data_IF_445758337333
#
_entry.id   IF_445758337333
#
_cell.length_a   1.000
_cell.length_b   1.000
_cell.length_c   1.000
_cell.angle_alpha   90.00
_cell.angle_beta   90.00
_cell.angle_gamma   90.00
#
_symmetry.space_group_name_H-M   'P 1'
#
loop_
_entity.id
_entity.type
_entity.pdbx_description
1 polymer ?
#
# COMPACT_ATOMS: atom_id res chain seq x y z
N UNK A 1 50.00 73.55 -13.66
CA UNK A 1 50.55 74.51 -14.87
C UNK A 1 50.06 75.80 -13.99
N UNK A 2 50.47 76.62 -12.76
CA UNK A 2 50.26 77.49 -12.80
C UNK A 2 51.71 78.06 -12.92
N UNK A 3 52.07 79.05 -14.03
CA UNK A 3 53.44 80.11 -14.64
C UNK A 3 52.92 81.07 -13.51
N UNK A 4 54.16 80.91 -12.66
CA UNK A 4 54.24 82.02 -11.74
C UNK A 4 55.19 82.87 -12.35
N UNK A 5 54.67 83.87 -12.76
CA UNK A 5 55.36 85.08 -13.73
C UNK A 5 55.94 85.46 -12.66
N UNK A 6 57.59 85.46 -13.04
CA UNK A 6 58.70 85.92 -12.39
C UNK A 6 58.81 87.51 -12.90
N UNK A 7 57.55 88.64 -12.50
CA UNK A 7 57.46 90.06 -12.88
C UNK A 7 57.72 90.75 -11.56
N UNK A 8 59.43 91.41 -11.71
CA UNK A 8 60.07 92.12 -10.91
C UNK A 8 59.96 92.21 -9.86
N UNK A 9 60.38 91.17 -8.74
CA UNK A 9 60.47 90.96 -7.65
C UNK A 9 61.44 92.08 -6.53
N UNK A 10 61.89 93.04 -7.36
CA UNK A 10 62.96 94.56 -6.71
C UNK A 10 62.36 94.54 -5.06
N UNK A 11 61.20 94.31 -4.40
CA UNK A 11 60.99 94.87 -3.23
C UNK A 11 61.02 93.43 -2.36
N UNK A 12 61.32 93.59 -1.07
CA UNK A 12 61.80 92.65 -0.20
C UNK A 12 60.59 91.92 0.00
N UNK A 13 58.97 92.66 0.00
CA UNK A 13 57.90 92.07 0.41
C UNK A 13 57.66 91.17 -0.97
N UNK A 14 57.30 91.93 -2.03
CA UNK A 14 56.93 90.88 -2.70
C UNK A 14 57.59 89.78 -3.14
N UNK A 15 59.09 89.25 -2.54
CA UNK A 15 59.81 88.34 -2.24
C UNK A 15 59.25 87.38 -1.68
N UNK A 16 58.65 87.98 -0.39
CA UNK A 16 58.27 87.31 0.98
C UNK A 16 57.01 86.71 0.68
N UNK A 17 56.26 87.40 -0.18
CA UNK A 17 54.82 87.09 -0.69
C UNK A 17 54.99 85.85 -1.43
N UNK A 18 55.96 85.75 -2.84
CA UNK A 18 55.74 84.86 -3.39
C UNK A 18 56.54 83.85 -2.61
N UNK A 19 57.53 83.66 -1.88
CA UNK A 19 58.11 82.58 -0.78
C UNK A 19 56.46 81.88 0.13
N UNK A 20 56.29 82.74 0.87
CA UNK A 20 54.73 82.44 1.62
C UNK A 20 53.79 82.11 0.81
N UNK A 21 53.46 82.19 -0.56
CA UNK A 21 52.48 81.37 -1.44
C UNK A 21 53.15 80.10 -2.20
N UNK A 22 54.48 80.29 -2.75
CA UNK A 22 54.93 78.72 -3.28
C UNK A 22 55.14 77.87 -1.89
N UNK A 23 55.32 78.43 -0.57
CA UNK A 23 55.65 77.31 1.13
C UNK A 23 54.32 77.09 0.97
N UNK A 24 53.05 77.39 0.90
CA UNK A 24 52.06 77.16 1.03
C UNK A 24 51.46 76.34 -0.55
N UNK A 25 51.73 76.53 -1.56
CA UNK A 25 51.56 75.30 -2.45
C UNK A 25 52.25 74.00 -2.16
N UNK A 26 53.75 74.16 -1.77
CA UNK A 26 54.13 72.75 -1.21
C UNK A 26 53.65 72.02 0.26
N UNK A 27 53.36 72.82 0.90
CA UNK A 27 52.18 72.41 2.29
C UNK A 27 50.72 71.31 1.35
N UNK A 28 50.03 72.00 0.64
CA UNK A 28 48.96 71.85 0.16
C UNK A 28 49.18 70.56 -0.84
N UNK A 29 50.20 70.32 -1.63
CA UNK A 29 50.49 69.46 -2.16
C UNK A 29 50.91 68.42 -1.85
N UNK A 30 51.68 68.58 -0.01
CA UNK A 30 52.45 67.65 0.40
C UNK A 30 51.00 66.65 1.64
N UNK A 31 50.11 67.60 1.30
CA UNK A 31 48.83 67.39 2.38
C UNK A 31 48.10 66.14 1.28
N UNK A 32 48.00 66.32 0.11
CA UNK A 32 47.54 65.64 -0.88
C UNK A 32 48.30 64.71 -1.34
N UNK A 33 49.59 64.72 -1.05
CA UNK A 33 50.57 63.39 -1.30
C UNK A 33 50.16 62.24 -0.29
N UNK A 34 50.05 63.22 1.02
CA UNK A 34 49.99 62.13 2.12
C UNK A 34 48.76 61.73 2.38
N UNK A 35 47.83 62.39 1.88
CA UNK A 35 46.34 61.20 1.80
C UNK A 35 46.24 59.97 0.30
N UNK A 36 46.95 60.40 -0.93
CA UNK A 36 46.97 59.61 -1.69
C UNK A 36 48.17 58.37 -1.07
N UNK A 37 49.07 58.61 -0.25
CA UNK A 37 50.18 57.54 0.66
C UNK A 37 49.28 56.87 1.38
N UNK A 38 48.78 57.36 1.85
CA UNK A 38 47.11 56.79 3.44
C UNK A 38 46.42 55.87 2.44
N UNK A 39 46.27 56.12 0.92
CA UNK A 39 44.55 55.31 0.91
C UNK A 39 45.58 54.85 -0.23
N UNK A 40 47.08 54.59 -0.51
CA UNK A 40 47.64 53.85 -1.36
C UNK A 40 47.93 52.05 -0.23
N UNK A 41 48.43 52.62 1.24
CA UNK A 41 48.35 51.52 1.87
C UNK A 41 47.19 50.76 2.40
N UNK A 42 46.08 51.70 2.51
CA UNK A 42 44.82 50.83 2.59
C UNK A 42 44.34 49.78 1.43
N UNK A 43 44.67 50.32 0.04
CA UNK A 43 44.36 49.50 -0.85
C UNK A 43 45.24 48.22 -0.82
N UNK A 44 46.48 48.97 -0.77
CA UNK A 44 47.70 47.14 -0.51
C UNK A 44 47.24 46.53 0.47
N UNK A 45 46.59 46.80 1.69
CA UNK A 45 46.31 45.74 2.52
C UNK A 45 45.07 44.39 2.34
N UNK A 46 44.01 45.52 1.60
CA UNK A 46 42.84 44.71 0.99
C UNK A 46 43.43 43.96 0.18
N UNK A 47 44.43 44.28 -1.07
CA UNK A 47 44.65 43.29 -2.04
C UNK A 47 45.68 42.70 -1.13
N UNK A 48 46.01 42.66 -0.40
CA UNK A 48 46.87 41.14 0.33
C UNK A 48 45.96 40.51 1.29
N UNK A 49 44.82 41.04 1.72
CA UNK A 49 43.62 40.38 2.35
C UNK A 49 42.67 39.64 1.46
N UNK A 50 42.66 40.13 -0.05
CA UNK A 50 42.23 39.08 -1.10
C UNK A 50 43.30 37.84 -1.41
N UNK A 51 44.42 38.72 -1.82
CA UNK A 51 45.46 37.73 -1.94
C UNK A 51 45.54 36.02 -1.12
N UNK A 52 45.05 36.26 0.04
CA UNK A 52 45.40 35.80 1.62
C UNK A 52 43.82 34.52 1.03
N UNK A 53 43.01 35.04 0.91
CA UNK A 53 41.68 34.31 0.83
C UNK A 53 41.58 33.14 -0.49
N UNK A 54 42.26 34.07 -1.67
CA UNK A 54 42.43 32.97 -2.74
C UNK A 54 42.34 31.75 -3.25
N UNK A 55 43.38 31.27 -2.14
CA UNK A 55 43.70 29.80 -2.26
C UNK A 55 42.50 28.74 -1.08
N UNK A 56 41.71 29.24 -0.72
CA UNK A 56 40.79 28.94 0.25
C UNK A 56 39.98 28.69 -1.24
N UNK A 57 39.57 29.52 -2.07
CA UNK A 57 38.35 29.94 -2.70
C UNK A 57 38.74 28.64 -3.72
N UNK A 58 40.12 28.86 -4.06
CA UNK A 58 40.43 27.56 -5.24
C UNK A 58 40.07 26.06 -4.44
N UNK A 59 40.60 25.87 -3.10
CA UNK A 59 40.26 24.49 -2.37
C UNK A 59 38.67 24.32 -2.72
N UNK A 60 37.70 25.24 -1.83
CA UNK A 60 36.61 25.19 -1.98
C UNK A 60 35.92 24.78 -3.73
N UNK A 61 36.10 25.69 -4.72
CA UNK A 61 36.10 25.68 -6.17
C UNK A 61 36.25 23.75 -6.40
N UNK A 62 37.64 23.39 -5.98
CA UNK A 62 38.13 21.98 -5.82
C UNK A 62 37.04 21.18 -5.49
N UNK A 63 36.58 21.31 -4.46
CA UNK A 63 35.89 20.26 -3.36
C UNK A 63 34.75 20.04 -4.24
N UNK A 64 34.11 21.60 -4.33
CA UNK A 64 32.66 22.14 -5.30
C UNK A 64 32.45 21.00 -6.60
N UNK A 65 32.99 20.91 -6.93
CA UNK A 65 33.43 19.95 -8.44
C UNK A 65 33.69 18.70 -8.60
N UNK A 66 34.42 18.26 -7.58
CA UNK A 66 34.56 16.62 -6.74
C UNK A 66 32.99 16.23 -6.24
N UNK A 67 32.47 17.13 -5.29
CA UNK A 67 31.09 16.92 -5.21
C UNK A 67 30.06 16.95 -5.78
N UNK A 68 30.15 17.79 -7.13
CA UNK A 68 29.25 17.74 -8.11
C UNK A 68 29.38 16.47 -9.15
N UNK A 69 30.55 15.91 -9.08
CA UNK A 69 30.96 14.40 -9.99
C UNK A 69 30.69 13.27 -9.00
N UNK A 70 30.78 13.42 -7.65
CA UNK A 70 30.28 12.31 -6.63
C UNK A 70 28.78 12.30 -7.16
N UNK A 71 28.33 13.63 -6.50
CA UNK A 71 26.55 14.02 -6.78
C UNK A 71 26.10 13.15 -8.12
N UNK A 72 26.39 13.30 -9.27
CA UNK A 72 26.16 12.69 -10.41
C UNK A 72 26.09 11.33 -10.43
N UNK A 73 27.54 10.78 -9.93
CA UNK A 73 27.73 9.39 -9.86
C UNK A 73 26.54 8.28 -8.69
N UNK A 74 26.35 9.38 -7.47
CA UNK A 74 25.19 8.41 -6.61
C UNK A 74 24.35 8.34 -7.51
N UNK A 75 24.00 9.60 -8.06
CA UNK A 75 22.13 10.11 -8.66
C UNK A 75 22.11 8.45 -10.03
N UNK A 76 23.21 8.39 -10.58
CA UNK A 76 23.00 7.18 -11.94
C UNK A 76 23.17 6.05 -11.14
N UNK A 77 23.80 5.42 -10.14
CA UNK A 77 23.74 4.49 -9.07
C UNK A 77 22.18 4.45 -8.25
N UNK A 78 21.78 5.28 -8.23
CA UNK A 78 20.50 5.49 -7.32
C UNK A 78 19.24 5.18 -8.56
N UNK A 79 19.69 5.67 -9.86
CA UNK A 79 18.45 5.41 -10.77
C UNK A 79 18.88 3.82 -10.81
N UNK A 80 20.02 3.46 -11.52
CA UNK A 80 19.68 2.04 -11.70
C UNK A 80 19.65 1.01 -10.79
N UNK A 81 19.89 1.31 -9.40
CA UNK A 81 18.98 0.58 -8.46
C UNK A 81 17.91 -0.09 -8.74
N UNK A 82 17.26 2.01 -8.53
CA UNK A 82 15.94 1.52 -8.56
C UNK A 82 15.35 1.32 -9.69
N UNK A 83 15.85 1.28 -10.93
CA UNK A 83 14.99 0.22 -12.22
C UNK A 83 15.17 -1.03 -11.98
N UNK A 84 16.46 -1.27 -11.62
CA UNK A 84 17.05 -3.08 -11.28
C UNK A 84 15.71 -3.36 -9.85
N UNK A 85 15.67 -2.75 -8.83
CA UNK A 85 14.33 -2.89 -7.65
C UNK A 85 12.63 -3.15 -9.06
N UNK A 86 12.88 -2.31 -9.43
CA UNK A 86 11.21 -1.74 -10.40
C UNK A 86 11.11 -3.21 -10.72
N UNK A 87 12.24 -3.97 -11.55
CA UNK A 87 12.15 -4.89 -12.65
C UNK A 87 12.21 -6.16 -11.43
N UNK A 88 12.50 -6.41 -10.55
CA UNK A 88 12.53 -7.48 -9.76
C UNK A 88 10.94 -7.75 -9.36
N UNK A 89 10.52 -6.19 -9.06
CA UNK A 89 8.97 -6.21 -8.06
C UNK A 89 8.12 -6.87 -9.33
N UNK A 90 8.04 -6.19 -10.50
CA UNK A 90 7.39 -6.83 -11.67
C UNK A 90 7.40 -8.27 -12.01
N UNK A 91 8.58 -9.15 -11.68
CA UNK A 91 8.87 -9.95 -12.09
C UNK A 91 8.22 -11.05 -10.49
N UNK A 92 8.47 -10.67 -9.53
CA UNK A 92 7.62 -11.23 -8.18
C UNK A 92 5.85 -10.82 -7.89
N UNK A 93 5.53 -9.64 -8.22
CA UNK A 93 4.79 -9.95 -8.67
C UNK A 93 3.55 -10.79 -9.72
N UNK A 94 4.04 -11.18 -10.76
CA UNK A 94 3.85 -11.64 -11.45
C UNK A 94 4.08 -13.36 -11.27
N UNK A 95 4.87 -13.62 -10.38
CA UNK A 95 5.32 -15.20 -9.48
C UNK A 95 4.12 -15.45 -9.21
N UNK A 96 4.25 -13.89 -7.99
CA UNK A 96 3.02 -14.34 -6.95
C UNK A 96 1.58 -14.67 -7.45
N UNK A 97 1.53 -13.48 -8.71
CA UNK A 97 -0.03 -14.18 -9.41
C UNK A 97 -0.26 -15.42 -10.24
N UNK A 98 1.28 -15.80 -10.39
CA UNK A 98 1.01 -17.25 -10.94
C UNK A 98 0.88 -18.24 -9.88
N UNK A 99 1.89 -17.90 -8.80
CA UNK A 99 1.38 -18.92 -7.67
C UNK A 99 0.31 -18.94 -7.27
N UNK A 100 -1.17 -17.85 -7.13
CA UNK A 100 -2.13 -17.84 -6.85
C UNK A 100 -2.76 -18.82 -7.68
N UNK A 101 -2.81 -18.53 -8.91
CA UNK A 101 -3.77 -19.19 -10.40
C UNK A 101 -3.49 -20.52 -9.65
N UNK A 102 -2.19 -20.75 -9.58
CA UNK A 102 -2.05 -22.61 -9.46
C UNK A 102 -2.56 -23.15 -8.35
N UNK A 103 -2.36 -22.55 -7.27
CA UNK A 103 -3.50 -22.48 -6.28
C UNK A 103 -4.76 -22.94 -6.33
N UNK A 104 -5.23 -21.84 -6.67
CA UNK A 104 -6.48 -22.13 -7.29
C UNK A 104 -7.22 -23.80 -8.35
N UNK A 105 -6.26 -23.54 -9.31
CA UNK A 105 -6.41 -24.75 -10.14
C UNK A 105 -6.57 -26.09 -9.38
N UNK A 106 -5.89 -25.96 -8.57
CA UNK A 106 -4.95 -27.26 -7.85
C UNK A 106 -6.80 -27.52 -6.86
N UNK A 107 -7.00 -26.31 -6.24
CA UNK A 107 -8.06 -26.49 -5.44
C UNK A 107 -9.42 -26.89 -6.17
N UNK A 108 -9.35 -26.01 -7.49
CA UNK A 108 -10.51 -26.45 -8.22
C UNK A 108 -10.77 -27.60 -8.09
N UNK A 109 -9.19 -28.82 -9.01
CA UNK A 109 -9.81 -29.94 -9.15
C UNK A 109 -10.18 -30.76 -7.46
N UNK A 110 -9.33 -30.11 -7.06
CA UNK A 110 -9.55 -30.84 -5.78
C UNK A 110 -10.91 -31.04 -5.02
N UNK A 111 -11.72 -30.20 -5.14
CA UNK A 111 -12.92 -29.63 -4.74
C UNK A 111 -13.73 -30.56 -6.16
N UNK A 112 -13.60 -30.61 -7.23
CA UNK A 112 -14.24 -31.59 -8.45
C UNK A 112 -13.93 -32.67 -7.87
N UNK A 113 -12.70 -33.80 -7.99
CA UNK A 113 -12.58 -34.60 -7.70
C UNK A 113 -13.50 -35.22 -5.58
N UNK A 114 -12.97 -33.56 -5.09
CA UNK A 114 -13.35 -34.48 -3.99
C UNK A 114 -15.37 -34.72 -4.00
N UNK A 115 -15.99 -33.79 -4.67
CA UNK A 115 -17.05 -33.73 -4.45
C UNK A 115 -17.97 -35.02 -4.91
N UNK A 116 -17.23 -35.21 -6.43
CA UNK A 116 -17.44 -36.33 -7.21
C UNK A 116 -17.33 -37.66 -6.18
N UNK A 117 -16.24 -37.87 -5.51
CA UNK A 117 -16.10 -39.09 -4.56
C UNK A 117 -17.17 -38.89 -3.06
N UNK A 118 -17.51 -38.02 -2.75
CA UNK A 118 -18.01 -37.89 -1.55
C UNK A 118 -19.60 -37.75 -2.06
N UNK A 119 -19.93 -37.91 -3.12
CA UNK A 119 -21.85 -37.44 -3.50
C UNK A 119 -21.74 -39.55 -3.91
N UNK A 120 -20.36 -39.98 -4.10
CA UNK A 120 -20.19 -41.57 -5.00
C UNK A 120 -20.50 -42.61 -3.19
N UNK A 121 -19.96 -41.87 -2.40
CA UNK A 121 -19.94 -42.32 -0.79
C UNK A 121 -20.96 -41.98 -0.02
N UNK A 122 -22.05 -41.28 -0.06
CA UNK A 122 -23.03 -40.70 0.59
C UNK A 122 -22.91 -40.12 1.49
N UNK A 123 -21.51 -39.55 1.47
CA UNK A 123 -20.93 -38.56 2.66
C UNK A 123 -21.47 -37.23 2.30
N UNK A 124 -22.20 -36.59 2.56
CA UNK A 124 -22.91 -35.23 2.52
C UNK A 124 -22.33 -34.26 3.21
N UNK A 125 -21.69 -34.25 4.26
CA UNK A 125 -20.68 -33.12 4.74
C UNK A 125 -19.68 -32.84 4.64
N UNK A 126 -19.22 -34.09 3.95
CA UNK A 126 -18.06 -33.61 3.18
C UNK A 126 -17.73 -32.94 2.19
N UNK A 127 -19.27 -33.24 1.11
CA UNK A 127 -19.42 -32.95 -0.15
C UNK A 127 -19.51 -31.41 0.10
N UNK A 128 -20.33 -31.28 0.94
CA UNK A 128 -20.85 -29.90 1.45
C UNK A 128 -19.39 -29.40 1.96
N UNK A 129 -18.21 -29.27 2.54
CA UNK A 129 -17.25 -28.75 2.96
C UNK A 129 -16.23 -28.24 1.55
N UNK A 130 -16.62 -29.08 0.56
CA UNK A 130 -15.67 -29.26 -0.85
C UNK A 130 -16.76 -28.33 -1.38
N UNK A 131 -18.24 -28.28 -1.65
CA UNK A 131 -18.73 -27.22 -1.86
C UNK A 131 -18.15 -25.32 -1.85
N UNK A 132 -18.70 -25.83 -0.33
CA UNK A 132 -18.75 -24.19 0.46
C UNK A 132 -17.32 -23.60 0.28
N UNK A 133 -15.81 -24.72 0.00
CA UNK A 133 -14.83 -24.16 -0.22
C UNK A 133 -14.77 -23.50 -2.01
N UNK A 134 -15.15 -23.92 -2.85
CA UNK A 134 -15.56 -23.78 -3.85
C UNK A 134 -16.13 -22.58 -4.08
N UNK A 135 -17.51 -22.40 -3.60
CA UNK A 135 -18.35 -20.96 -3.32
C UNK A 135 -17.68 -20.07 -2.79
N UNK A 136 -16.58 -20.12 -1.68
CA UNK A 136 -15.86 -19.18 -1.44
C UNK A 136 -14.57 -18.62 -2.21
N UNK A 137 -14.43 -19.51 -3.18
CA UNK A 137 -13.24 -19.04 -4.29
C UNK A 137 -14.06 -17.81 -5.49
N UNK A 138 -12.99 -17.35 -5.66
CA UNK A 138 -13.32 -16.12 -6.93
C UNK A 138 -13.41 -16.48 -7.90
N UNK A 139 -14.68 -16.84 -8.79
CA UNK A 139 -15.09 -17.92 -9.75
C UNK A 139 -14.88 -17.10 -11.13
N UNK A 140 -14.36 -15.90 -10.57
CA UNK A 140 -14.54 -14.94 -11.81
C UNK A 140 -13.14 -14.78 -12.44
N UNK A 141 -12.07 -15.10 -11.38
CA UNK A 141 -10.51 -15.41 -11.42
C UNK A 141 -10.15 -16.39 -12.24
N UNK A 142 -11.28 -17.37 -12.01
CA UNK A 142 -10.96 -18.89 -12.77
C UNK A 142 -11.56 -18.97 -13.89
N UNK A 143 -12.91 -17.92 -13.96
CA UNK A 143 -12.86 -18.28 -15.63
C UNK A 143 -12.11 -17.08 -16.34
N UNK A 144 -11.58 -16.55 -15.41
CA UNK A 144 -10.29 -15.63 -16.84
C UNK A 144 -9.33 -16.37 -16.81
N UNK A 145 -8.78 -17.31 -15.79
CA UNK A 145 -7.53 -17.83 -16.06
C UNK A 145 -7.47 -19.07 -17.12
N UNK A 146 -8.82 -19.47 -16.93
CA UNK A 146 -9.41 -20.67 -18.46
C UNK A 146 -9.29 -19.55 -19.84
N UNK A 147 -9.96 -18.40 -20.28
CA UNK A 147 -9.60 -18.05 -21.12
C UNK A 147 -8.11 -17.37 -21.36
N UNK A 148 -7.38 -17.40 -20.23
CA UNK A 148 -5.72 -16.98 -20.63
C UNK A 148 -5.20 -18.09 -20.98
N UNK A 149 -5.55 -19.25 -20.74
CA UNK A 149 -5.50 -21.08 -20.90
C UNK A 149 -5.96 -21.89 -22.15
N UNK A 150 -5.77 -21.67 -23.64
CA UNK A 150 -6.19 -21.72 -24.78
C UNK A 150 -6.42 -23.07 -24.87
N UNK A 151 -5.73 -23.78 -23.93
CA UNK A 151 -5.45 -25.29 -24.43
C UNK A 151 -6.59 -26.26 -23.08
N UNK A 152 -6.15 -25.11 -21.73
CA UNK A 152 -6.97 -26.19 -20.61
C UNK A 152 -8.40 -25.27 -20.36
N UNK A 153 -8.09 -24.36 -21.35
CA UNK A 153 -10.04 -23.60 -20.78
C UNK A 153 -11.11 -25.24 -20.98
N UNK A 154 -11.12 -25.77 -21.62
CA UNK A 154 -12.12 -26.78 -21.63
C UNK A 154 -11.87 -27.72 -20.15
N UNK A 155 -11.15 -28.13 -19.23
CA UNK A 155 -11.06 -28.68 -18.70
C UNK A 155 -11.08 -27.68 -17.17
N UNK A 156 -10.89 -26.60 -16.78
CA UNK A 156 -11.27 -25.43 -16.08
C UNK A 156 -12.79 -25.17 -15.90
N UNK A 157 -13.03 -24.79 -17.07
CA UNK A 157 -14.51 -25.00 -17.44
C UNK A 157 -15.46 -26.27 -17.31
N UNK A 158 -15.11 -27.40 -17.55
CA UNK A 158 -16.09 -28.38 -17.04
C UNK A 158 -15.93 -28.72 -15.96
N UNK A 159 -14.37 -28.42 -15.13
CA UNK A 159 -14.95 -28.71 -13.61
C UNK A 159 -15.84 -27.87 -13.19
N UNK A 160 -15.84 -26.37 -13.33
CA UNK A 160 -16.44 -25.16 -13.45
C UNK A 160 -18.33 -25.95 -13.01
N UNK A 161 -17.96 -26.15 -14.02
CA UNK A 161 -19.97 -26.72 -14.67
C UNK A 161 -20.25 -27.88 -13.98
N UNK A 162 -19.27 -29.13 -14.04
CA UNK A 162 -19.27 -30.02 -12.88
C UNK A 162 -19.64 -29.86 -11.40
N UNK A 163 -18.85 -28.69 -10.76
CA UNK A 163 -18.73 -28.37 -9.40
C UNK A 163 -19.95 -27.55 -9.34
N UNK A 164 -20.87 -26.79 -10.06
CA UNK A 164 -22.53 -26.10 -10.05
C UNK A 164 -23.16 -27.23 -10.41
N UNK A 165 -22.85 -28.14 -10.91
CA UNK A 165 -24.34 -28.81 -10.89
C UNK A 165 -24.28 -29.92 -9.57
N UNK A 166 -22.88 -30.46 -9.24
CA UNK A 166 -23.00 -30.98 -8.09
C UNK A 166 -23.23 -30.36 -6.51
N UNK A 167 -23.35 -29.25 -6.52
CA UNK A 167 -23.60 -28.34 -5.87
C UNK A 167 -25.05 -28.23 -6.15
N UNK A 168 -25.68 -27.94 -7.12
CA UNK A 168 -27.12 -27.99 -7.06
C UNK A 168 -28.22 -29.28 -6.54
N UNK A 169 -27.23 -30.53 -6.83
CA UNK A 169 -27.71 -31.76 -7.03
C UNK A 169 -27.20 -31.95 -5.05
N UNK A 170 -26.09 -31.87 -4.59
CA UNK A 170 -25.97 -31.88 -2.96
C UNK A 170 -27.15 -30.57 -2.13
N UNK A 171 -27.50 -29.34 -2.40
CA UNK A 171 -28.78 -28.69 -2.28
C UNK A 171 -30.30 -29.48 -1.94
N UNK A 172 -30.20 -30.24 -3.13
CA UNK A 172 -31.61 -30.75 -3.37
C UNK A 172 -31.94 -32.11 -2.18
N UNK A 173 -30.70 -32.93 -2.18
CA UNK A 173 -30.80 -33.99 -1.65
C UNK A 173 -30.64 -33.63 -0.55
N UNK A 174 -29.76 -32.76 0.69
CA UNK A 174 -29.94 -32.21 1.70
C UNK A 174 -31.37 -31.22 2.34
N UNK A 175 -32.09 -30.93 0.71
CA UNK A 175 -33.52 -30.24 1.48
C UNK A 175 -34.37 -31.47 1.49
N UNK A 176 -34.09 -32.30 0.88
CA UNK A 176 -34.99 -33.77 0.58
C UNK A 176 -34.66 -34.78 1.64
N UNK A 177 -33.42 -34.96 2.48
CA UNK A 177 -33.24 -35.44 3.55
C UNK A 177 -33.37 -35.12 4.98
N UNK A 178 -33.69 -33.69 4.55
CA UNK A 178 -34.14 -32.77 5.66
C UNK A 178 -35.39 -32.86 6.05
N UNK A 179 -36.34 -32.78 4.96
CA UNK A 179 -37.73 -33.20 5.09
C UNK A 179 -38.13 -34.43 5.79
N UNK A 180 -37.37 -35.41 4.67
CA UNK A 180 -37.80 -36.91 5.44
C UNK A 180 -37.06 -36.62 6.89
N UNK A 181 -36.05 -36.13 7.56
CA UNK A 181 -35.74 -36.10 9.12
C UNK A 181 -37.14 -35.50 10.11
N UNK A 182 -37.26 -34.54 9.51
CA UNK A 182 -38.33 -34.01 10.16
C UNK A 182 -39.35 -35.06 10.03
N UNK A 183 -40.32 -35.53 9.06
CA UNK A 183 -41.09 -36.36 8.89
C UNK A 183 -41.13 -37.76 9.93
N UNK A 184 -39.80 -38.31 10.13
CA UNK A 184 -39.65 -39.13 11.03
C UNK A 184 -38.95 -38.99 12.32
N UNK A 185 -39.11 -37.49 12.88
CA UNK A 185 -39.02 -36.77 14.21
C UNK A 185 -37.54 -37.05 14.37
N UNK A 186 -36.83 -37.45 13.59
CA UNK A 186 -35.43 -37.29 14.09
C UNK A 186 -34.72 -36.39 13.92
N UNK A 187 -34.55 -35.70 15.39
CA UNK A 187 -33.37 -35.06 16.03
C UNK A 187 -31.87 -34.88 16.00
N UNK A 188 -31.58 -35.73 15.76
CA UNK A 188 -30.36 -35.92 15.50
C UNK A 188 -29.61 -35.58 13.80
N UNK A 189 -30.44 -36.41 12.86
CA UNK A 189 -30.18 -36.26 11.41
C UNK A 189 -30.80 -34.64 11.25
N UNK A 190 -31.74 -34.21 12.01
CA UNK A 190 -32.72 -32.59 11.77
C UNK A 190 -31.42 -32.20 12.50
N UNK A 191 -30.80 -31.76 13.08
CA UNK A 191 -29.23 -30.91 13.16
C UNK A 191 -28.21 -31.40 12.83
N UNK A 192 -27.86 -32.24 11.88
CA UNK A 192 -27.05 -32.73 11.18
C UNK A 192 -27.05 -31.95 10.19
N UNK A 193 -27.98 -32.15 9.63
CA UNK A 193 -28.36 -31.51 7.91
C UNK A 193 -28.53 -30.29 7.94
N UNK A 194 -29.09 -29.58 9.46
CA UNK A 194 -29.04 -28.31 9.23
C UNK A 194 -27.99 -27.38 9.47
N UNK A 195 -26.92 -27.88 9.97
CA UNK A 195 -25.45 -27.56 9.74
C UNK A 195 -24.22 -27.59 8.50
N UNK A 196 -25.44 -28.34 7.38
CA UNK A 196 -24.98 -28.27 5.71
C UNK A 196 -25.58 -27.02 5.32
N UNK A 197 -26.65 -26.64 5.25
CA UNK A 197 -27.51 -25.31 4.83
C UNK A 197 -26.58 -24.17 4.82
N UNK A 198 -25.67 -23.77 5.68
CA UNK A 198 -24.69 -22.72 5.82
C UNK A 198 -23.85 -23.00 4.80
N UNK A 199 -23.14 -23.92 4.76
CA UNK A 199 -22.00 -24.40 3.74
C UNK A 199 -22.84 -24.09 2.45
N UNK A 200 -23.86 -24.67 1.67
CA UNK A 200 -24.10 -24.26 0.70
C UNK A 200 -24.48 -22.74 0.23
N UNK A 201 -24.52 -22.11 1.26
CA UNK A 201 -24.79 -20.51 0.96
C UNK A 201 -26.66 -20.55 1.26
N UNK A 202 -27.20 -21.52 1.46
CA UNK A 202 -28.49 -21.68 1.70
C UNK A 202 -29.10 -21.18 3.36
N UNK A 203 -28.83 -19.82 3.81
CA UNK A 203 -28.75 -19.85 5.50
C UNK A 203 -30.44 -19.82 5.45
N UNK A 204 -31.24 -18.37 4.83
CA UNK A 204 -32.14 -18.21 4.76
C UNK A 204 -32.99 -19.45 4.38
N UNK A 205 -33.34 -20.06 3.74
CA UNK A 205 -34.15 -21.22 3.11
C UNK A 205 -33.88 -22.50 4.80
N UNK A 206 -32.62 -22.56 5.30
CA UNK A 206 -32.15 -23.45 6.45
C UNK A 206 -33.01 -22.99 7.39
N UNK A 207 -32.99 -21.79 8.16
CA UNK A 207 -33.53 -21.14 8.73
C UNK A 207 -35.22 -21.03 8.77
N UNK A 208 -35.89 -21.05 8.07
CA UNK A 208 -37.44 -20.74 7.45
C UNK A 208 -37.67 -21.95 7.93
N UNK A 209 -36.73 -23.34 7.32
CA UNK A 209 -37.29 -24.67 7.33
C UNK A 209 -37.27 -25.29 9.10
N UNK A 210 -36.25 -24.50 9.40
CA UNK A 210 -36.15 -25.04 11.03
C UNK A 210 -36.93 -24.72 12.43
N UNK A 211 -36.51 -23.23 12.00
CA UNK A 211 -38.05 -22.31 12.44
C UNK A 211 -39.47 -22.70 12.53
N UNK A 212 -39.87 -23.48 11.54
CA UNK A 212 -41.29 -24.06 11.46
C UNK A 212 -40.91 -25.42 11.93
N UNK A 213 -40.22 -26.00 11.96
CA UNK A 213 -40.27 -27.23 12.55
C UNK A 213 -40.09 -26.86 14.34
N UNK A 214 -39.13 -26.37 14.92
CA UNK A 214 -39.46 -25.67 16.10
C UNK A 214 -40.71 -25.17 16.94
N UNK A 215 -41.33 -24.42 16.21
CA UNK A 215 -42.62 -23.85 16.18
C UNK A 215 -43.53 -24.84 16.32
N UNK A 216 -43.97 -26.04 15.46
CA UNK A 216 -44.24 -27.23 15.38
C UNK A 216 -44.60 -27.87 16.55
N UNK A 217 -43.37 -28.42 16.86
CA UNK A 217 -42.46 -28.81 18.18
C UNK A 217 -42.98 -28.37 19.30
N UNK A 218 -42.57 -26.63 19.52
CA UNK A 218 -43.44 -26.26 20.86
C UNK A 218 -44.95 -25.95 20.49
N UNK A 219 -45.16 -26.29 19.47
CA UNK A 219 -46.82 -26.61 19.59
C UNK A 219 -47.58 -27.82 20.27
N UNK A 220 -46.69 -29.07 19.84
CA UNK A 220 -46.98 -30.40 20.41
C UNK A 220 -46.71 -30.10 21.63
N UNK A 221 -45.11 -29.98 22.36
CA UNK A 221 -45.13 -29.99 23.82
C UNK A 221 -45.86 -29.08 24.74
N UNK A 222 -46.17 -28.03 24.25
CA UNK A 222 -46.95 -26.82 24.98
C UNK A 222 -48.44 -27.51 25.35
N UNK A 223 -49.43 -28.10 24.03
CA UNK A 223 -50.58 -28.96 24.70
C UNK A 223 -50.34 -30.23 25.10
N UNK A 224 -49.51 -31.00 25.22
CA UNK A 224 -48.74 -31.70 26.28
C UNK A 224 -48.82 -31.43 27.62
N UNK A 225 -47.97 -30.09 27.47
CA UNK A 225 -47.82 -29.72 29.36
C UNK A 225 -49.21 -28.99 29.37
N UNK A 226 -50.13 -28.73 29.11
CA UNK A 226 -51.64 -28.07 29.06
C UNK A 226 -52.20 -29.28 29.40
N UNK A 227 -51.99 -30.14 28.50
CA UNK A 227 -53.41 -31.46 29.40
C UNK A 227 -52.54 -32.20 30.31
N UNK A 228 -51.51 -32.30 30.59
CA UNK A 228 -51.01 -32.57 32.38
C UNK A 228 -51.50 -31.79 33.20
N UNK A 229 -51.53 -30.24 32.90
CA UNK A 229 -51.64 -29.24 34.22
C UNK A 229 -52.98 -30.18 34.21
N UNK A 230 -54.10 -29.95 33.37
CA UNK A 230 -55.80 -29.90 33.49
C UNK A 230 -55.97 -31.35 34.17
N UNK A 231 -55.02 -32.81 33.97
CA UNK A 231 -54.69 -33.59 34.58
C UNK A 231 -54.46 -33.66 36.43
N UNK A 232 -54.04 -32.59 36.69
CA UNK A 232 -53.37 -32.47 37.99
C UNK A 232 -54.34 -31.51 38.75
N UNK A 233 -55.38 -30.88 38.16
CA UNK A 233 -56.30 -29.69 38.95
C UNK A 233 -58.03 -30.96 38.87
N UNK A 234 -57.46 -32.11 38.83
CA UNK A 234 -58.95 -32.74 38.80
C UNK A 234 -58.68 -33.88 40.03
N UNK A 235 -57.11 -34.06 40.13
CA UNK A 235 -56.77 -35.11 41.32
C UNK A 235 -56.92 -34.33 43.11
N UNK A 236 -56.90 -33.00 42.72
CA UNK A 236 -56.75 -32.42 44.03
C UNK A 236 -58.38 -31.95 44.63
N UNK A 237 -58.93 -32.99 44.28
CA UNK A 237 -60.34 -33.08 45.05
C UNK A 237 -60.34 -34.20 46.35
N UNK A 238 -59.77 -34.27 46.90
CA UNK A 238 -59.57 -34.41 48.27
C UNK A 238 -59.11 -33.86 49.36
N UNK A 239 -60.38 -32.98 49.89
CA UNK A 239 -60.34 -32.27 51.33
C UNK A 239 -61.50 -32.58 51.68
#
# INVERSE_FOLDING_TARGET
MATTETQDLSTPEDIKKAYDDLTKEEEDCKKELDLLLSRHCQLDAKVRGITKVLPNLQVIHSDSLQLAEMLTFISTLAENVSAKVRQLDNARSRVSECQQRVHDLLDLQLCSDGVTAALASDDYEKAAAHVHRFLTMDQSQLEQTADDMQQDCATVSNSLSLLRTAAGQLQNIITLRFNEAVTADDLASVERFFKLFPLLNMHDYGLEKFSAFLCSKLEVAALKNLRNAQKTTTSDKRA
#
